data_IF_000828345170
#
_entry.id   IF_000828345170
#
_cell.length_a   1.000
_cell.length_b   1.000
_cell.length_c   1.000
_cell.angle_alpha   90.00
_cell.angle_beta   90.00
_cell.angle_gamma   90.00
#
_symmetry.space_group_name_H-M   'P 1'
#
loop_
_entity.id
_entity.type
_entity.pdbx_description
1 polymer ?
#
# COMPACT_ATOMS: atom_id res chain seq x y z
N UNK A 1 -26.67 -4.06 30.62
CA UNK A 1 -25.12 -2.98 31.02
C UNK A 1 -23.87 -3.39 30.66
N UNK A 2 -23.44 -4.50 31.18
CA UNK A 2 -22.17 -5.55 31.47
C UNK A 2 -21.44 -5.68 30.02
N UNK A 3 -22.61 -6.23 29.19
CA UNK A 3 -22.33 -6.60 27.79
C UNK A 3 -22.11 -5.48 26.66
N UNK A 4 -22.73 -4.56 26.88
CA UNK A 4 -22.34 -3.03 26.18
C UNK A 4 -21.33 -2.25 26.57
N UNK A 5 -20.53 -2.30 27.40
CA UNK A 5 -19.42 -2.13 28.17
C UNK A 5 -17.82 -3.06 27.12
N UNK A 6 -18.32 -4.05 27.43
CA UNK A 6 -17.59 -5.70 26.68
C UNK A 6 -17.36 -5.07 25.06
N UNK A 7 -18.67 -5.01 24.34
CA UNK A 7 -18.92 -4.59 23.18
C UNK A 7 -17.99 -3.30 22.77
N UNK A 8 -18.01 -2.37 23.74
CA UNK A 8 -17.09 -0.96 23.17
C UNK A 8 -15.73 -1.03 23.41
N UNK A 9 -15.29 -1.73 24.72
CA UNK A 9 -14.22 -2.52 24.91
C UNK A 9 -13.35 -3.29 23.81
N UNK A 10 -14.01 -4.18 23.15
CA UNK A 10 -13.80 -5.32 21.94
C UNK A 10 -13.40 -4.46 20.83
N UNK A 11 -14.47 -3.01 20.50
CA UNK A 11 -14.46 -2.27 19.13
C UNK A 11 -12.97 -1.35 19.38
N UNK A 12 -12.92 -0.62 20.88
CA UNK A 12 -11.55 0.05 21.40
C UNK A 12 -10.73 -0.71 20.72
N UNK A 13 -10.29 -2.15 21.32
CA UNK A 13 -8.91 -2.98 20.83
C UNK A 13 -8.68 -3.38 18.95
N UNK A 14 -9.85 -3.41 18.41
CA UNK A 14 -10.13 -3.80 17.30
C UNK A 14 -9.15 -2.53 16.64
N UNK A 15 -9.53 -1.28 16.97
CA UNK A 15 -9.39 -0.23 15.93
C UNK A 15 -7.39 -0.11 16.37
N UNK A 16 -6.57 -0.10 17.23
CA UNK A 16 -5.45 -0.20 17.28
C UNK A 16 -4.60 -1.97 16.28
N UNK A 17 -5.45 -2.51 16.67
CA UNK A 17 -5.02 -3.95 15.86
C UNK A 17 -5.07 -3.82 14.46
N UNK A 18 -6.74 -3.16 13.95
CA UNK A 18 -6.90 -2.68 12.22
C UNK A 18 -5.70 -1.93 12.29
N UNK A 19 -5.49 -0.46 12.85
CA UNK A 19 -4.36 0.05 12.53
C UNK A 19 -3.18 -0.40 12.43
N UNK A 20 -2.36 -1.43 13.18
CA UNK A 20 -1.52 -2.32 13.44
C UNK A 20 -1.05 -3.19 11.98
N UNK A 21 -2.38 -3.71 11.36
CA UNK A 21 -2.09 -4.40 10.45
C UNK A 21 -1.84 -3.67 9.16
N UNK A 22 -2.28 -2.40 9.32
CA UNK A 22 -2.63 -1.23 7.93
C UNK A 22 -1.50 -0.54 7.95
N UNK A 23 -0.95 -0.33 9.05
CA UNK A 23 0.73 -0.18 8.77
C UNK A 23 1.73 -1.03 8.61
N UNK A 24 1.52 -2.21 9.31
CA UNK A 24 2.35 -2.97 8.44
C UNK A 24 2.75 -3.67 7.39
N UNK A 25 1.00 -3.81 6.50
CA UNK A 25 0.85 -3.73 5.06
C UNK A 25 1.46 -2.63 4.99
N UNK A 26 0.84 -2.04 4.82
CA UNK A 26 1.75 -0.94 4.03
C UNK A 26 3.57 -0.43 3.99
N UNK A 27 4.06 -0.80 5.37
CA UNK A 27 5.26 -0.78 5.37
C UNK A 27 5.63 -1.81 4.27
N UNK A 28 5.27 -2.86 4.40
CA UNK A 28 5.60 -4.37 3.68
C UNK A 28 5.27 -3.98 2.19
N UNK A 29 4.52 -3.07 1.45
CA UNK A 29 4.15 -3.01 0.25
C UNK A 29 4.97 -1.72 -0.41
N UNK A 30 5.88 -0.85 0.54
CA UNK A 30 6.92 0.00 0.90
C UNK A 30 8.61 -0.84 0.66
N UNK A 31 8.51 -1.21 1.62
CA UNK A 31 9.46 -2.43 1.67
C UNK A 31 10.05 -3.28 0.80
N UNK A 32 9.21 -3.89 0.19
CA UNK A 32 8.84 -4.72 -0.96
C UNK A 32 10.25 -3.99 -2.06
N UNK A 33 10.93 -4.49 -2.52
CA UNK A 33 12.10 -4.07 -3.08
C UNK A 33 11.35 -4.04 -4.90
N UNK A 34 10.97 -2.75 -5.25
CA UNK A 34 10.06 -2.86 -6.34
C UNK A 34 9.04 -2.02 -6.47
N UNK A 35 8.82 -0.97 -6.95
CA UNK A 35 7.54 0.11 -7.24
C UNK A 35 6.28 -1.00 -7.55
N UNK A 36 5.57 -0.93 -7.03
CA UNK A 36 4.20 -2.07 -7.14
C UNK A 36 3.95 -2.38 -9.02
N UNK A 37 4.72 -0.99 -9.97
CA UNK A 37 4.57 -0.94 -11.35
C UNK A 37 5.87 -2.14 -11.79
N UNK A 38 6.74 -2.12 -10.85
CA UNK A 38 8.36 -2.78 -11.21
C UNK A 38 7.95 -4.23 -11.41
N UNK A 39 7.12 -4.76 -10.40
CA UNK A 39 6.50 -6.05 -10.70
C UNK A 39 5.67 -6.42 -11.81
N UNK A 40 4.52 -5.49 -12.17
CA UNK A 40 3.91 -5.65 -13.65
C UNK A 40 4.86 -5.71 -14.84
N UNK A 41 5.62 -4.65 -14.58
CA UNK A 41 6.83 -4.48 -15.66
C UNK A 41 7.65 -5.53 -16.33
N UNK A 42 8.38 -5.92 -14.79
CA UNK A 42 9.13 -7.06 -15.37
C UNK A 42 8.47 -8.25 -15.48
N UNK A 43 7.31 -8.88 -14.98
CA UNK A 43 6.49 -9.66 -15.53
C UNK A 43 6.21 -9.65 -16.69
N UNK A 44 6.25 -8.51 -17.46
CA UNK A 44 5.13 -8.45 -18.90
C UNK A 44 6.48 -8.17 -19.67
N UNK A 45 7.01 -9.09 -20.45
CA UNK A 45 7.92 -9.33 -21.50
C UNK A 45 8.06 -8.60 -22.27
N UNK A 46 7.07 -7.79 -23.13
CA UNK A 46 6.44 -6.50 -23.95
C UNK A 46 6.77 -5.14 -23.03
N UNK A 47 7.04 -5.02 -21.94
CA UNK A 47 7.32 -3.76 -21.71
C UNK A 47 8.52 -3.16 -21.87
N UNK A 48 8.74 -2.33 -22.93
CA UNK A 48 9.64 -1.67 -23.20
C UNK A 48 9.67 -0.38 -22.53
N UNK A 49 11.81 -0.12 -22.36
CA UNK A 49 11.79 0.75 -21.37
C UNK A 49 11.19 2.57 -21.75
N UNK A 50 11.13 2.50 -22.65
CA UNK A 50 9.89 4.05 -23.44
C UNK A 50 8.51 3.93 -22.88
N UNK A 51 8.07 2.63 -22.57
CA UNK A 51 6.38 2.55 -22.31
C UNK A 51 6.60 2.80 -20.98
N UNK A 52 7.48 2.20 -20.39
CA UNK A 52 7.73 2.13 -18.39
C UNK A 52 7.84 3.47 -18.12
N UNK A 53 8.52 4.53 -18.64
CA UNK A 53 8.78 5.73 -18.59
C UNK A 53 7.15 6.56 -18.64
N UNK A 54 6.55 6.20 -19.76
CA UNK A 54 5.44 6.90 -20.19
C UNK A 54 4.79 6.53 -19.15
N UNK A 55 4.42 5.63 -18.97
CA UNK A 55 3.37 5.08 -17.43
C UNK A 55 3.98 5.74 -16.48
N UNK A 56 5.44 6.16 -16.00
CA UNK A 56 5.43 6.54 -14.90
C UNK A 56 4.83 7.84 -15.04
N UNK A 57 4.87 8.47 -15.89
CA UNK A 57 4.66 9.82 -16.22
C UNK A 57 2.98 10.10 -15.55
N UNK A 58 2.42 8.87 -16.81
CA UNK A 58 1.04 9.18 -16.92
C UNK A 58 0.07 8.76 -15.47
N UNK A 59 1.17 8.01 -14.29
CA UNK A 59 0.74 7.70 -13.68
C UNK A 59 0.97 8.52 -12.52
N UNK A 60 1.93 9.30 -12.53
CA UNK A 60 2.46 10.43 -11.54
C UNK A 60 3.62 9.33 -10.57
N UNK A 61 4.22 8.78 -10.75
CA UNK A 61 5.24 7.60 -10.11
C UNK A 61 6.66 8.34 -10.45
N UNK A 62 6.38 9.38 -11.05
CA UNK A 62 7.93 10.02 -10.89
C UNK A 62 7.67 11.21 -9.90
N UNK A 63 7.18 11.48 -9.42
CA UNK A 63 6.01 12.43 -7.85
C UNK A 63 6.79 11.80 -6.70
N UNK A 64 7.31 12.81 -5.79
CA UNK A 64 7.78 11.99 -4.46
C UNK A 64 6.57 11.34 -3.50
N UNK A 65 7.22 10.32 -2.81
CA UNK A 65 5.79 9.67 -2.09
C UNK A 65 5.01 10.69 -1.19
N UNK A 66 5.32 11.85 -1.24
CA UNK A 66 4.65 12.67 -0.27
C UNK A 66 3.76 13.82 -0.92
N UNK A 67 3.49 13.49 -2.14
CA UNK A 67 2.88 13.47 -3.37
C UNK A 67 1.35 12.60 -3.66
N UNK A 68 1.94 11.67 -3.87
CA UNK A 68 1.39 10.28 -4.54
C UNK A 68 0.76 9.56 -3.75
#
# INVERSE_FOLDING_TARGET
MALLLYLIKKIFTLGPTFLGITLISFMVMHLAPGEPMSLQADFNPKMTPEMRERLRAQYGLDRPLHIQ
#
